data_IF_430781395272
#
_entry.id   IF_430781395272
#
_cell.length_a   1.000
_cell.length_b   1.000
_cell.length_c   1.000
_cell.angle_alpha   90.00
_cell.angle_beta   90.00
_cell.angle_gamma   90.00
#
_symmetry.space_group_name_H-M   'P 1'
#
loop_
_entity.id
_entity.type
_entity.pdbx_description
1 polymer ?
#
# COMPACT_ATOMS: atom_id res chain seq x y z
N UNK A 1 6.47 -20.31 -12.66
CA UNK A 1 6.36 -18.53 -13.04
C UNK A 1 7.78 -18.99 -14.52
N UNK A 2 7.20 -18.14 -15.61
CA UNK A 2 8.46 -17.88 -16.34
C UNK A 2 9.27 -16.93 -15.95
N UNK A 3 10.56 -17.03 -16.44
CA UNK A 3 11.36 -15.57 -16.04
C UNK A 3 11.16 -13.92 -16.65
N UNK A 4 10.31 -14.35 -17.89
CA UNK A 4 9.56 -13.32 -18.25
C UNK A 4 8.43 -12.62 -17.45
N UNK A 5 7.92 -13.06 -16.55
CA UNK A 5 7.14 -12.62 -15.52
C UNK A 5 7.90 -12.01 -14.66
N UNK A 6 9.22 -12.14 -14.34
CA UNK A 6 10.07 -11.44 -13.33
C UNK A 6 10.88 -10.57 -13.56
N UNK A 7 11.07 -10.57 -15.13
CA UNK A 7 11.51 -9.18 -15.50
C UNK A 7 10.16 -8.19 -15.45
N UNK A 8 9.17 -8.06 -15.66
CA UNK A 8 7.61 -7.40 -15.89
C UNK A 8 7.62 -6.21 -14.63
N UNK A 9 8.65 -6.90 -13.41
CA UNK A 9 8.70 -5.77 -12.36
C UNK A 9 9.98 -4.76 -12.14
N UNK A 10 10.77 -5.21 -13.41
CA UNK A 10 12.30 -4.08 -12.99
C UNK A 10 11.53 -2.93 -14.42
N UNK A 11 11.71 -2.01 -13.88
CA UNK A 11 11.22 -0.58 -14.44
C UNK A 11 12.37 0.41 -14.44
N UNK A 12 13.04 0.78 -15.41
CA UNK A 12 14.62 1.47 -15.92
C UNK A 12 13.82 2.77 -16.12
N UNK A 13 14.20 3.46 -15.71
CA UNK A 13 13.94 5.33 -16.65
C UNK A 13 15.41 5.03 -17.63
N UNK A 14 15.49 4.61 -18.46
CA UNK A 14 16.70 4.52 -19.91
C UNK A 14 17.46 5.52 -20.33
N UNK A 15 16.03 6.72 -19.97
CA UNK A 15 16.67 8.20 -21.28
C UNK A 15 17.37 8.89 -20.29
N UNK A 16 17.08 9.04 -18.64
CA UNK A 16 17.16 9.71 -17.93
C UNK A 16 16.47 11.19 -17.71
N UNK A 17 15.32 10.79 -18.30
CA UNK A 17 14.05 11.98 -18.57
C UNK A 17 13.16 11.78 -17.01
N UNK A 18 12.06 12.79 -16.70
CA UNK A 18 11.46 12.51 -15.73
C UNK A 18 10.60 11.22 -15.98
N UNK A 19 10.85 10.70 -14.72
CA UNK A 19 9.57 9.75 -15.04
C UNK A 19 7.96 9.11 -15.49
N UNK A 20 7.62 8.57 -16.11
CA UNK A 20 6.46 9.07 -16.87
C UNK A 20 5.44 7.51 -15.76
N UNK A 21 4.56 7.95 -15.77
CA UNK A 21 3.35 6.87 -14.63
C UNK A 21 3.12 5.52 -15.73
N UNK A 22 3.79 4.59 -15.71
CA UNK A 22 3.10 3.21 -16.43
C UNK A 22 1.79 3.42 -15.50
N UNK A 23 0.46 3.13 -16.19
CA UNK A 23 -0.39 3.18 -16.20
C UNK A 23 -0.65 1.52 -15.38
N UNK A 24 0.17 0.67 -15.59
CA UNK A 24 0.09 -1.00 -15.31
C UNK A 24 0.95 -1.07 -14.14
N UNK A 25 1.66 -0.23 -13.59
CA UNK A 25 2.00 0.17 -12.12
C UNK A 25 1.46 0.62 -11.50
N UNK A 26 1.03 0.13 -10.15
CA UNK A 26 0.45 0.43 -9.27
C UNK A 26 0.22 1.83 -8.49
N UNK A 27 1.80 1.69 -8.24
CA UNK A 27 2.12 2.79 -7.87
C UNK A 27 2.31 4.15 -8.73
N UNK A 28 2.52 3.97 -10.05
CA UNK A 28 3.06 5.14 -11.09
C UNK A 28 3.10 6.36 -10.74
N UNK A 29 2.18 6.89 -10.18
CA UNK A 29 1.39 8.67 -9.85
C UNK A 29 2.23 8.94 -9.07
N UNK A 30 2.65 7.92 -7.90
CA UNK A 30 3.27 7.97 -6.65
C UNK A 30 4.52 8.60 -7.26
N UNK A 31 4.94 7.56 -7.59
CA UNK A 31 6.17 7.62 -8.22
C UNK A 31 6.94 8.98 -9.20
N UNK A 32 5.98 9.09 -9.94
CA UNK A 32 5.83 10.56 -10.68
C UNK A 32 6.22 11.75 -10.36
N UNK A 33 5.41 12.12 -9.14
CA UNK A 33 5.53 12.97 -7.81
C UNK A 33 6.58 13.25 -7.95
N UNK A 34 6.93 11.87 -6.94
CA UNK A 34 8.14 11.78 -6.31
C UNK A 34 9.75 12.43 -6.93
N UNK A 35 9.83 11.10 -7.94
CA UNK A 35 10.80 11.69 -8.70
C UNK A 35 10.79 13.41 -9.90
N UNK A 36 9.74 13.78 -10.19
CA UNK A 36 8.90 15.29 -10.78
C UNK A 36 10.08 16.00 -9.40
N UNK A 37 9.33 16.10 -8.32
CA UNK A 37 9.56 16.63 -6.59
C UNK A 37 11.47 16.52 -6.94
N UNK A 38 11.66 15.67 -6.89
CA UNK A 38 13.80 15.38 -6.76
C UNK A 38 13.69 16.02 -7.53
N UNK A 39 13.63 16.14 -9.14
CA UNK A 39 14.27 16.63 -10.10
C UNK A 39 14.31 17.96 -10.16
N UNK A 40 12.82 18.88 -9.35
CA UNK A 40 12.96 20.05 -8.94
C UNK A 40 14.01 20.44 -8.15
N UNK A 41 13.99 19.58 -6.70
CA UNK A 41 14.95 19.97 -5.93
C UNK A 41 16.69 20.00 -6.11
N UNK A 42 16.91 18.56 -6.88
CA UNK A 42 18.28 18.60 -7.61
C UNK A 42 18.64 19.30 -8.55
N UNK A 43 17.57 19.77 -9.22
CA UNK A 43 18.21 20.44 -10.51
C UNK A 43 19.03 19.78 -12.10
N UNK A 44 19.98 20.20 -12.18
CA UNK A 44 20.81 19.55 -13.33
C UNK A 44 21.58 18.31 -12.64
N UNK A 45 21.82 18.55 -11.55
CA UNK A 45 22.39 16.88 -10.68
C UNK A 45 21.13 15.90 -11.01
N UNK A 46 20.54 15.90 -11.10
CA UNK A 46 18.84 15.21 -11.40
C UNK A 46 19.38 13.87 -12.39
N UNK A 47 20.48 14.78 -13.69
CA UNK A 47 20.48 13.93 -14.22
C UNK A 47 21.78 12.77 -14.65
N UNK A 48 22.42 13.11 -13.53
CA UNK A 48 23.91 12.81 -13.01
C UNK A 48 23.29 10.79 -12.25
N UNK A 49 21.95 10.77 -12.24
CA UNK A 49 21.50 9.55 -11.73
C UNK A 49 20.41 8.90 -12.50
N UNK A 50 20.73 7.50 -12.13
CA UNK A 50 19.96 6.18 -12.97
C UNK A 50 18.72 5.85 -11.72
N UNK A 51 17.55 5.68 -12.01
CA UNK A 51 16.58 4.91 -11.54
C UNK A 51 15.82 3.93 -11.80
N UNK A 52 16.03 2.92 -11.14
CA UNK A 52 15.60 1.20 -11.10
C UNK A 52 14.56 1.47 -10.07
N UNK A 53 13.39 0.63 -10.88
CA UNK A 53 12.18 0.16 -9.62
C UNK A 53 12.16 -0.72 -9.29
N UNK A 54 12.04 -1.22 -8.41
CA UNK A 54 12.07 -3.15 -8.23
C UNK A 54 10.52 -3.24 -7.46
N UNK A 55 9.09 -3.75 -7.64
CA UNK A 55 8.41 -4.18 -7.33
C UNK A 55 8.06 -5.97 -6.78
N UNK A 56 9.35 -5.82 -5.73
CA UNK A 56 9.51 -7.27 -5.25
C UNK A 56 8.63 -8.23 -4.56
N UNK A 57 7.95 -9.65 -5.20
CA UNK A 57 7.21 -10.41 -4.79
C UNK A 57 7.89 -11.30 -3.85
N UNK A 58 6.92 -11.28 -2.49
CA UNK A 58 7.58 -11.82 -1.28
C UNK A 58 8.63 -12.64 -1.05
N UNK A 59 8.14 -14.16 -2.14
CA UNK A 59 8.39 -15.17 -2.25
C UNK A 59 9.48 -15.18 -3.07
N UNK A 60 10.10 -14.72 -3.85
CA UNK A 60 11.29 -14.80 -5.07
C UNK A 60 12.62 -14.35 -4.32
N UNK A 61 13.50 -14.71 -4.97
CA UNK A 61 14.68 -14.32 -4.60
C UNK A 61 14.94 -12.59 -5.21
N UNK A 62 16.05 -12.09 -4.51
CA UNK A 62 16.14 -11.13 -5.14
C UNK A 62 16.50 -11.24 -7.11
N UNK A 63 16.66 -10.70 -7.96
CA UNK A 63 17.00 -10.13 -9.34
C UNK A 63 18.66 -10.16 -9.30
N UNK A 64 19.18 -10.61 -10.19
CA UNK A 64 20.67 -10.23 -10.59
C UNK A 64 20.35 -8.75 -11.12
N UNK A 65 20.71 -7.72 -10.82
CA UNK A 65 20.39 -6.53 -11.45
C UNK A 65 21.37 -6.09 -12.21
N UNK A 66 20.81 -6.17 -13.70
CA UNK A 66 21.96 -5.86 -14.66
C UNK A 66 22.33 -5.05 -14.91
N UNK A 67 21.43 -3.10 -14.27
CA UNK A 67 21.77 -2.00 -13.60
C UNK A 67 22.04 -2.00 -12.36
N UNK A 68 23.32 -1.86 -12.27
CA UNK A 68 23.76 -1.23 -11.05
C UNK A 68 25.12 -0.23 -10.97
N UNK A 69 25.18 0.38 -10.21
CA UNK A 69 26.77 1.37 -10.28
C UNK A 69 26.30 2.34 -9.14
N UNK A 70 27.16 3.42 -8.91
CA UNK A 70 27.33 4.31 -7.75
C UNK A 70 26.57 5.82 -8.40
N UNK A 71 26.13 5.50 -9.48
CA UNK A 71 25.23 6.58 -10.48
C UNK A 71 23.87 6.16 -10.41
N UNK A 72 23.60 5.32 -9.80
CA UNK A 72 22.13 3.84 -9.71
C UNK A 72 21.13 4.09 -8.61
N UNK A 73 19.88 4.97 -8.24
CA UNK A 73 19.33 4.90 -7.08
C UNK A 73 18.41 3.60 -7.28
N UNK A 74 18.32 2.87 -6.48
CA UNK A 74 17.36 2.03 -6.22
C UNK A 74 15.56 2.12 -5.33
N UNK A 75 14.69 1.95 -5.89
CA UNK A 75 13.55 1.73 -5.53
C UNK A 75 12.68 0.76 -5.31
N UNK A 76 12.94 0.44 -4.13
CA UNK A 76 12.78 -1.28 -3.76
C UNK A 76 11.30 -1.58 -3.07
N UNK A 77 10.36 -1.44 -3.58
CA UNK A 77 8.68 -1.54 -3.06
C UNK A 77 8.17 -2.87 -3.03
N UNK A 78 7.15 -3.13 -2.57
CA UNK A 78 6.19 -4.19 -2.44
C UNK A 78 6.81 -5.37 -1.64
N UNK A 79 8.09 -4.96 -0.58
CA UNK A 79 8.45 -6.07 0.05
C UNK A 79 7.69 -5.77 1.89
N UNK A 80 6.73 -6.65 1.70
CA UNK A 80 6.04 -6.52 2.97
C UNK A 80 6.46 -7.25 4.40
N UNK A 81 7.69 -8.42 3.75
CA UNK A 81 8.06 -9.06 4.96
C UNK A 81 9.34 -8.31 5.77
N UNK A 82 9.69 -6.82 4.72
CA UNK A 82 10.40 -5.68 5.94
C UNK A 82 11.57 -6.26 5.53
N UNK A 83 12.33 -7.22 4.51
CA UNK A 83 13.76 -7.49 4.58
C UNK A 83 14.90 -6.34 4.40
N UNK A 84 15.86 -6.24 5.15
CA UNK A 84 16.76 -5.05 4.35
C UNK A 84 18.03 -5.93 3.74
N UNK A 85 18.01 -5.20 2.09
CA UNK A 85 18.72 -6.13 1.62
C UNK A 85 20.48 -5.71 1.67
N UNK A 86 21.05 -5.91 2.76
CA UNK A 86 22.01 -5.52 3.05
C UNK A 86 23.17 -6.05 1.61
N UNK A 87 22.88 -7.42 1.07
CA UNK A 87 23.52 -8.37 0.14
C UNK A 87 23.84 -7.37 -1.44
N UNK A 88 22.84 -6.36 -1.63
CA UNK A 88 22.72 -5.73 -2.84
C UNK A 88 23.12 -4.34 -2.24
N UNK A 89 23.61 -3.56 -1.34
CA UNK A 89 23.40 -2.42 -0.86
C UNK A 89 24.98 -1.92 -1.30
N UNK A 90 25.70 -1.96 -1.68
CA UNK A 90 27.47 -2.07 -2.28
C UNK A 90 27.36 -1.61 -3.49
N UNK A 91 25.96 -2.35 -4.66
CA UNK A 91 25.63 -2.23 -6.12
C UNK A 91 25.14 -0.67 -6.26
N UNK A 92 24.52 -0.25 -5.45
CA UNK A 92 23.80 1.20 -5.66
C UNK A 92 24.72 2.59 -4.78
N UNK A 93 24.42 3.32 -5.61
CA UNK A 93 24.30 4.59 -4.98
C UNK A 93 23.85 5.09 -3.36
N UNK A 94 22.23 4.66 -4.18
CA UNK A 94 21.30 4.38 -2.66
C UNK A 94 20.01 3.40 -2.99
N UNK A 95 19.49 3.07 -2.07
CA UNK A 95 18.24 2.29 -1.99
C UNK A 95 17.41 2.75 -1.32
N UNK A 96 16.15 3.38 -1.95
CA UNK A 96 14.80 3.66 -0.80
C UNK A 96 13.78 2.51 -1.00
N UNK A 97 14.36 2.06 0.50
CA UNK A 97 13.32 1.03 0.58
C UNK A 97 11.93 1.32 1.07
N UNK A 98 10.91 0.83 0.77
CA UNK A 98 9.58 0.82 1.17
C UNK A 98 9.19 -0.46 2.23
N UNK A 99 8.33 -0.31 3.30
CA UNK A 99 7.98 -0.88 4.24
C UNK A 99 9.82 -1.35 5.39
N UNK A 100 9.99 -0.33 5.38
CA UNK A 100 11.69 -0.08 6.29
C UNK A 100 11.44 -0.53 7.57
N UNK A 101 12.07 -1.74 8.19
CA UNK A 101 11.93 -1.96 9.56
C UNK A 101 12.42 -1.34 10.44
N UNK A 102 13.48 -0.24 10.46
CA UNK A 102 14.40 -0.02 11.55
C UNK A 102 14.02 1.55 11.17
N UNK A 103 14.32 1.88 12.49
CA UNK A 103 14.22 3.23 12.81
C UNK A 103 15.02 4.73 12.51
N UNK A 104 16.55 4.02 12.05
CA UNK A 104 17.42 4.45 11.56
C UNK A 104 18.00 3.74 9.77
N UNK A 105 18.58 4.92 9.40
CA UNK A 105 19.19 4.21 8.22
C UNK A 105 20.37 3.48 8.04
N UNK A 106 20.32 2.21 7.11
CA UNK A 106 21.51 1.44 7.27
C UNK A 106 22.29 1.59 6.11
N UNK A 107 23.70 1.80 6.08
CA UNK A 107 24.51 2.02 4.83
C UNK A 107 23.81 3.30 3.79
N UNK A 108 23.64 3.07 2.87
CA UNK A 108 22.84 3.48 1.72
C UNK A 108 21.74 3.27 1.82
N UNK A 109 21.02 2.32 2.76
CA UNK A 109 19.80 2.10 2.24
C UNK A 109 18.68 3.15 3.31
N UNK A 110 17.28 3.66 3.10
CA UNK A 110 17.02 5.04 3.54
C UNK A 110 15.10 4.10 3.18
N UNK A 111 14.97 4.80 4.40
CA UNK A 111 13.27 4.49 4.43
C UNK A 111 12.58 4.97 3.25
N UNK A 112 11.60 4.55 2.65
CA UNK A 112 10.89 5.19 1.80
C UNK A 112 9.07 4.62 1.98
N UNK A 113 8.21 5.96 1.88
CA UNK A 113 6.71 5.52 2.25
C UNK A 113 6.65 4.61 1.27
N UNK A 114 5.93 3.72 1.29
CA UNK A 114 5.01 2.77 -0.08
C UNK A 114 3.84 4.09 -1.01
N UNK A 115 3.35 4.68 -0.44
CA UNK A 115 2.93 5.61 -1.33
C UNK A 115 1.35 5.06 -1.33
N UNK A 116 0.66 5.73 -2.45
CA UNK A 116 -0.87 5.65 -2.82
C UNK A 116 -0.43 4.74 -3.94
N UNK A 117 -1.62 4.00 -4.35
CA UNK A 117 -1.72 3.25 -5.39
C UNK A 117 -2.77 4.55 -6.89
N UNK A 118 -2.65 4.15 -8.07
CA UNK A 118 -3.26 4.89 -8.81
C UNK A 118 -4.61 4.61 -8.29
N UNK A 119 -5.28 4.11 -7.86
CA UNK A 119 -6.52 4.48 -7.64
C UNK A 119 -7.25 5.18 -7.10
N UNK A 120 -6.32 5.86 -6.39
CA UNK A 120 -6.54 7.25 -5.66
C UNK A 120 -6.53 8.57 -6.35
N UNK A 121 -7.58 8.46 -7.09
CA UNK A 121 -7.36 9.80 -8.24
C UNK A 121 -7.68 11.02 -6.97
N UNK A 122 -7.11 12.39 -7.35
CA UNK A 122 -7.71 13.21 -6.49
C UNK A 122 -9.18 13.72 -7.06
N UNK A 123 -10.07 12.98 -6.41
CA UNK A 123 -11.34 13.67 -7.11
C UNK A 123 -12.02 15.14 -6.37
N UNK A 124 -12.72 15.22 -5.99
CA UNK A 124 -12.96 16.97 -5.27
C UNK A 124 -12.57 17.03 -3.67
N UNK A 125 -11.60 18.07 -3.46
CA UNK A 125 -11.83 18.27 -2.13
C UNK A 125 -13.16 18.48 -1.29
N UNK A 126 -13.05 17.83 -0.41
CA UNK A 126 -14.47 18.12 0.51
C UNK A 126 -14.42 18.60 1.60
N UNK A 127 -14.65 19.69 2.62
CA UNK A 127 -14.80 20.48 3.63
C UNK A 127 -14.93 19.26 4.48
N UNK A 128 -14.15 19.29 5.73
CA UNK A 128 -14.52 17.86 6.39
C UNK A 128 -15.68 17.95 7.10
N UNK A 129 -16.40 19.56 7.14
CA UNK A 129 -18.19 19.16 8.13
C UNK A 129 -18.62 18.85 6.96
N UNK A 130 -18.30 19.08 5.55
CA UNK A 130 -19.79 18.35 4.59
C UNK A 130 -19.52 17.34 4.21
N UNK A 131 -18.89 16.52 4.44
CA UNK A 131 -18.23 15.17 4.36
C UNK A 131 -19.67 14.22 4.60
N UNK A 132 -20.22 13.65 3.73
CA UNK A 132 -21.49 12.53 4.23
C UNK A 132 -21.48 11.80 4.84
N UNK A 133 -20.27 10.79 5.32
CA UNK A 133 -19.77 9.49 5.90
C UNK A 133 -18.94 10.09 7.34
N UNK A 134 -19.75 9.57 8.25
CA UNK A 134 -18.71 10.05 9.55
C UNK A 134 -17.75 9.00 9.55
N UNK A 135 -17.83 7.50 9.43
CA UNK A 135 -16.25 6.39 8.91
C UNK A 135 -16.81 5.45 7.82
N UNK A 136 -15.30 5.06 7.45
CA UNK A 136 -15.44 4.29 6.21
C UNK A 136 -14.42 3.03 6.30
N UNK A 137 -14.63 2.40 5.97
CA UNK A 137 -13.59 1.45 5.32
C UNK A 137 -13.80 0.89 3.62
N UNK A 138 -13.36 0.28 3.08
CA UNK A 138 -13.36 -0.32 1.62
C UNK A 138 -12.08 -1.42 1.48
N UNK A 139 -12.18 -2.29 1.59
CA UNK A 139 -11.17 -3.20 0.77
C UNK A 139 -11.33 -4.88 1.31
N UNK A 140 -10.46 -5.75 0.96
CA UNK A 140 -10.59 -6.97 1.58
C UNK A 140 -10.70 -7.13 2.61
N UNK A 141 -11.24 -8.38 3.57
CA UNK A 141 -11.33 -9.18 4.64
C UNK A 141 -10.23 -10.15 4.68
N UNK A 142 -9.54 -10.43 3.91
CA UNK A 142 -8.06 -11.46 3.81
C UNK A 142 -7.69 -11.49 4.65
N UNK A 143 -6.59 -12.28 5.81
CA UNK A 143 -5.74 -12.67 6.21
C UNK A 143 -5.79 -11.59 7.71
N UNK A 144 -5.35 -10.56 8.44
CA UNK A 144 -5.65 -9.83 9.22
C UNK A 144 -6.77 -8.61 9.85
N UNK A 145 -7.36 -8.79 8.42
CA UNK A 145 -8.49 -7.89 8.45
C UNK A 145 -9.80 -8.96 8.73
N UNK A 146 -9.54 -9.73 8.75
CA UNK A 146 -10.77 -10.93 9.64
C UNK A 146 -11.10 -10.57 10.98
N UNK A 147 -10.54 -10.51 11.78
CA UNK A 147 -10.33 -10.07 12.97
C UNK A 147 -10.95 -8.85 13.30
N UNK A 148 -10.41 -7.50 12.46
CA UNK A 148 -11.52 -6.23 11.82
C UNK A 148 -12.98 -6.33 11.61
N UNK A 149 -13.08 -7.58 10.78
CA UNK A 149 -14.19 -7.53 10.63
C UNK A 149 -15.25 -8.18 11.05
N UNK A 150 -14.91 -9.11 12.04
CA UNK A 150 -15.61 -9.85 13.36
C UNK A 150 -15.74 -8.79 14.02
N UNK A 151 -15.41 -8.02 14.62
CA UNK A 151 -15.76 -6.57 15.27
C UNK A 151 -16.43 -5.57 14.94
N UNK A 152 -17.19 -5.89 13.49
CA UNK A 152 -18.11 -5.14 12.74
C UNK A 152 -19.36 -5.57 12.07
N UNK A 153 -19.43 -7.26 13.22
CA UNK A 153 -20.49 -8.05 12.37
C UNK A 153 -21.25 -8.82 13.90
N UNK A 154 -22.39 -9.38 13.53
CA UNK A 154 -22.59 -10.44 14.15
C UNK A 154 -21.35 -11.44 14.69
N UNK A 155 -20.42 -11.61 14.20
CA UNK A 155 -19.35 -12.32 14.18
C UNK A 155 -18.58 -12.41 15.45
N UNK A 156 -18.79 -11.25 16.02
CA UNK A 156 -17.93 -11.02 17.27
C UNK A 156 -18.89 -11.64 18.26
N UNK A 157 -19.75 -11.97 18.30
CA UNK A 157 -20.13 -13.23 19.80
C UNK A 157 -19.86 -14.39 19.53
N UNK A 158 -19.46 -14.67 18.28
CA UNK A 158 -18.65 -16.16 18.33
C UNK A 158 -17.07 -15.88 18.36
N UNK A 159 -16.77 -17.20 19.42
CA UNK A 159 -15.54 -17.56 19.97
C UNK A 159 -14.50 -17.26 19.15
N UNK A 160 -13.19 -16.58 19.15
CA UNK A 160 -12.28 -16.45 17.88
C UNK A 160 -11.77 -17.93 17.48
N UNK A 161 -11.87 -17.74 16.42
CA UNK A 161 -11.61 -19.28 15.88
C UNK A 161 -10.10 -19.54 15.77
N UNK A 162 -9.62 -20.62 16.01
CA UNK A 162 -8.45 -21.03 16.55
C UNK A 162 -7.79 -20.63 14.97
N UNK A 163 -7.02 -19.55 14.79
CA UNK A 163 -6.93 -19.27 13.11
C UNK A 163 -5.50 -19.10 13.20
N UNK A 164 -4.66 -20.12 13.96
CA UNK A 164 -3.27 -20.20 13.78
C UNK A 164 -2.82 -20.84 12.49
N UNK A 165 -3.76 -22.04 12.02
CA UNK A 165 -3.74 -22.46 10.84
C UNK A 165 -4.07 -21.78 9.53
N UNK A 166 -3.43 -21.42 8.66
CA UNK A 166 -3.47 -20.61 7.37
C UNK A 166 -4.18 -21.47 6.45
N UNK A 167 -4.50 -22.80 6.35
CA UNK A 167 -5.68 -23.62 6.21
C UNK A 167 -6.88 -23.52 6.53
N UNK A 168 -6.82 -23.61 7.61
CA UNK A 168 -8.26 -23.23 8.34
C UNK A 168 -9.13 -22.01 8.06
N UNK A 169 -8.12 -21.02 7.61
CA UNK A 169 -8.40 -19.77 7.76
C UNK A 169 -8.82 -19.48 6.28
N UNK A 170 -8.49 -19.93 5.22
CA UNK A 170 -8.36 -20.31 3.85
C UNK A 170 -10.05 -21.06 3.76
N UNK A 171 -9.95 -21.97 4.23
CA UNK A 171 -11.36 -22.75 4.76
C UNK A 171 -12.68 -22.06 5.01
N UNK A 172 -12.25 -21.54 6.02
CA UNK A 172 -13.48 -20.40 6.72
C UNK A 172 -13.93 -19.06 5.79
N UNK A 173 -12.65 -18.65 5.08
CA UNK A 173 -13.10 -18.17 3.87
C UNK A 173 -13.80 -18.73 2.85
N UNK A 174 -13.80 -19.49 2.56
CA UNK A 174 -14.36 -19.95 1.20
C UNK A 174 -15.75 -20.54 1.94
N UNK A 175 -15.79 -20.83 3.38
CA UNK A 175 -17.43 -21.35 3.65
C UNK A 175 -18.22 -20.28 3.84
N UNK A 176 -17.44 -19.15 4.31
CA UNK A 176 -18.57 -17.51 4.49
C UNK A 176 -18.57 -17.40 3.18
N UNK A 177 -18.02 -17.15 2.21
CA UNK A 177 -18.10 -16.89 1.11
C UNK A 177 -18.94 -17.60 0.12
N UNK A 178 -19.16 -18.98 0.25
CA UNK A 178 -19.64 -19.65 -0.51
C UNK A 178 -21.33 -19.15 -0.17
N UNK A 179 -21.37 -19.01 1.47
CA UNK A 179 -23.00 -18.72 1.99
C UNK A 179 -23.23 -17.42 1.64
N UNK A 180 -22.70 -16.12 0.66
CA UNK A 180 -23.24 -15.08 0.37
C UNK A 180 -22.85 -14.41 1.99
N UNK A 181 -22.36 -14.48 2.96
CA UNK A 181 -22.57 -13.98 4.18
C UNK A 181 -21.57 -12.52 4.35
N UNK A 182 -20.56 -12.56 3.50
CA UNK A 182 -19.85 -11.17 2.87
C UNK A 182 -20.96 -10.77 1.63
N UNK A 183 -21.97 -9.91 2.80
CA UNK A 183 -21.96 -8.69 1.09
C UNK A 183 -21.78 -7.05 1.49
N UNK A 184 -21.58 -6.30 0.68
CA UNK A 184 -21.24 -4.98 1.16
C UNK A 184 -22.29 -4.33 1.80
N UNK A 185 -21.86 -4.55 3.75
CA UNK A 185 -23.04 -3.57 4.42
C UNK A 185 -23.16 -2.08 4.92
N UNK A 186 -24.34 -1.54 4.63
CA UNK A 186 -24.03 0.20 5.14
C UNK A 186 -24.11 -0.09 6.94
N UNK A 187 -23.23 0.08 7.74
CA UNK A 187 -23.53 0.34 8.71
C UNK A 187 -23.74 1.62 9.23
N UNK A 188 -25.29 1.59 9.23
CA UNK A 188 -25.68 2.78 9.66
C UNK A 188 -26.19 3.32 10.97
N UNK A 189 -26.23 2.09 11.89
CA UNK A 189 -26.90 2.72 13.60
C UNK A 189 -26.21 2.59 14.36
N UNK A 190 -24.66 2.37 14.07
CA UNK A 190 -23.84 2.55 15.38
C UNK A 190 -23.41 4.11 15.56
N UNK A 191 -22.87 4.42 14.88
CA UNK A 191 -21.92 5.66 14.43
C UNK A 191 -22.63 6.53 13.55
N UNK A 192 -23.40 6.97 13.11
CA UNK A 192 -24.29 7.78 12.32
C UNK A 192 -23.98 7.00 11.04
N UNK A 193 -24.01 7.56 9.74
CA UNK A 193 -23.38 7.15 8.69
C UNK A 193 -22.27 6.80 8.10
N UNK A 194 -22.40 5.56 8.33
CA UNK A 194 -20.96 4.48 8.36
C UNK A 194 -20.76 3.95 7.05
N UNK A 195 -19.96 3.29 6.40
CA UNK A 195 -19.98 2.80 4.92
C UNK A 195 -19.02 1.37 5.48
N UNK A 196 -19.32 0.29 5.39
CA UNK A 196 -18.01 -0.70 5.29
C UNK A 196 -18.55 -1.39 4.11
N UNK A 197 -17.32 -1.43 3.22
CA UNK A 197 -17.29 -1.86 1.76
C UNK A 197 -16.61 -3.69 1.78
N UNK A 198 -16.76 -4.46 2.05
CA UNK A 198 -15.56 -5.50 1.87
C UNK A 198 -15.97 -6.50 0.53
N UNK A 199 -14.58 -6.39 0.32
CA UNK A 199 -14.74 -7.42 -1.05
C UNK A 199 -13.71 -8.73 -0.88
N UNK A 200 -13.61 -9.62 -1.69
CA UNK A 200 -13.77 -10.88 -1.52
C UNK A 200 -11.93 -11.62 -2.08
N UNK A 201 -11.25 -10.07 -2.19
CA UNK A 201 -10.04 -10.14 -2.72
C UNK A 201 -9.55 -9.05 -3.44
N UNK A 202 -8.43 -9.15 -3.56
CA UNK A 202 -7.64 -7.63 -3.77
C UNK A 202 -7.98 -6.83 -4.37
N UNK A 203 -8.46 -7.39 -6.06
CA UNK A 203 -8.90 -6.96 -7.23
C UNK A 203 -10.34 -6.84 -7.51
N UNK A 204 -11.11 -7.12 -6.36
CA UNK A 204 -12.45 -7.22 -6.63
C UNK A 204 -13.21 -6.49 -5.61
N UNK A 205 -13.33 -4.92 -5.72
CA UNK A 205 -13.59 -4.46 -4.57
C UNK A 205 -14.19 -3.13 -5.70
N UNK A 206 -14.13 -1.83 -4.90
CA UNK A 206 -14.89 -1.05 -5.72
C UNK A 206 -14.13 -0.32 -6.80
N UNK A 207 -14.61 0.16 -7.72
CA UNK A 207 -14.13 0.64 -9.14
C UNK A 207 -13.25 1.92 -8.07
N UNK A 208 -12.13 2.46 -9.19
CA UNK A 208 -11.39 3.29 -9.11
C UNK A 208 -11.97 4.66 -8.72
N UNK A 209 -13.28 5.68 -8.93
CA UNK A 209 -13.93 6.62 -9.07
C UNK A 209 -14.85 6.42 -7.87
N UNK A 210 -15.49 4.94 -7.55
CA UNK A 210 -16.33 4.75 -6.24
C UNK A 210 -15.55 4.69 -5.21
N UNK A 211 -14.15 3.98 -5.19
CA UNK A 211 -13.51 4.22 -4.02
C UNK A 211 -13.50 5.49 -3.61
N UNK A 212 -12.54 6.15 -4.60
CA UNK A 212 -12.11 7.56 -4.21
C UNK A 212 -13.01 8.09 -4.00
N UNK A 213 -14.57 8.68 -4.20
CA UNK A 213 -15.67 8.97 -3.73
C UNK A 213 -16.30 8.90 -2.25
N UNK A 214 -15.98 7.65 -2.23
CA UNK A 214 -16.55 6.73 -0.93
C UNK A 214 -15.62 7.93 0.06
N UNK A 215 -14.25 7.69 0.01
CA UNK A 215 -13.27 8.59 0.76
C UNK A 215 -13.35 9.82 0.79
N UNK A 216 -13.43 10.86 -0.46
CA UNK A 216 -13.37 11.83 -0.56
C UNK A 216 -14.38 12.50 0.66
N UNK A 217 -15.96 11.60 0.33
CA UNK A 217 -16.61 11.82 1.41
C UNK A 217 -16.86 11.69 3.06
N UNK A 218 -15.31 11.16 2.98
CA UNK A 218 -15.40 10.46 4.92
C UNK A 218 -14.97 11.23 5.61
N UNK A 219 -15.05 11.54 6.69
CA UNK A 219 -14.29 11.74 7.98
C UNK A 219 -13.32 11.09 8.53
N UNK A 220 -13.53 9.89 8.83
CA UNK A 220 -12.73 8.75 9.27
C UNK A 220 -12.68 8.27 8.56
N UNK A 221 -11.26 7.45 8.25
CA UNK A 221 -10.83 6.45 7.48
C UNK A 221 -10.41 5.36 8.53
N UNK A 222 -10.87 3.83 8.20
CA UNK A 222 -10.36 3.04 8.62
C UNK A 222 -9.59 2.11 8.07
N UNK A 223 -8.20 2.41 8.54
CA UNK A 223 -6.71 1.68 7.75
C UNK A 223 -5.84 0.42 8.57
N UNK A 224 -7.08 -0.81 8.78
CA UNK A 224 -6.24 -1.63 9.49
C UNK A 224 -4.89 -2.30 8.26
N UNK A 225 -4.09 -2.84 9.52
CA UNK A 225 -2.81 -3.68 8.74
C UNK A 225 -3.18 -4.11 7.53
N UNK A 226 -2.55 -4.50 6.51
CA UNK A 226 -2.09 -5.64 5.67
C UNK A 226 -2.33 -6.35 5.60
N UNK A 227 -1.34 -7.53 5.14
CA UNK A 227 -0.60 -8.95 5.34
C UNK A 227 0.01 -9.13 5.99
N UNK A 228 1.29 -8.55 6.23
CA UNK A 228 2.51 -8.30 7.63
C UNK A 228 2.75 -6.81 7.87
N UNK A 229 2.78 -5.87 6.88
CA UNK A 229 3.13 -4.38 7.66
C UNK A 229 1.71 -3.88 7.77
N UNK A 230 1.52 -2.76 8.90
CA UNK A 230 0.74 -1.58 9.16
C UNK A 230 0.79 -0.58 8.30
N UNK A 231 2.01 -0.30 7.29
CA UNK A 231 1.92 0.57 6.31
C UNK A 231 0.88 -0.35 4.98
N UNK A 232 -0.17 0.70 4.76
CA UNK A 232 -1.00 0.23 3.35
C UNK A 232 -1.63 0.91 2.22
N UNK A 233 -1.76 1.51 1.38
CA UNK A 233 -1.80 2.25 0.51
C UNK A 233 -3.12 3.31 1.14
N UNK A 234 -3.84 2.26 1.64
CA UNK A 234 -4.93 3.29 1.78
C UNK A 234 -4.74 4.26 3.21
N UNK A 235 -3.61 3.97 4.07
CA UNK A 235 -3.15 5.26 4.92
C UNK A 235 -2.69 6.33 4.35
N UNK A 236 -1.98 6.35 3.03
CA UNK A 236 -1.82 7.42 2.39
C UNK A 236 -2.72 8.12 1.37
N UNK A 237 -3.52 7.08 1.26
CA UNK A 237 -4.77 7.63 0.12
C UNK A 237 -5.90 8.23 0.79
N UNK A 238 -5.93 7.94 2.04
CA UNK A 238 -7.19 8.43 2.60
C UNK A 238 -6.48 10.09 3.64
N UNK A 239 -5.05 9.97 3.53
CA UNK A 239 -4.45 11.26 4.17
C UNK A 239 -4.77 12.32 3.52
N UNK A 240 -4.49 11.77 2.21
CA UNK A 240 -4.15 12.68 0.89
C UNK A 240 -5.38 13.35 0.41
N UNK A 241 -6.46 12.23 0.51
CA UNK A 241 -7.91 12.82 0.70
C UNK A 241 -8.23 13.84 1.62
N UNK A 242 -7.48 14.18 3.01
CA UNK A 242 -7.89 14.96 4.39
C UNK A 242 -8.66 13.87 4.70
N UNK A 243 -8.70 12.98 5.33
CA UNK A 243 -9.48 12.15 6.22
C UNK A 243 -8.82 11.80 7.49
N UNK A 244 -9.46 11.76 8.63
CA UNK A 244 -8.76 11.66 9.81
C UNK A 244 -8.60 9.92 9.60
N UNK A 245 -7.39 9.24 10.06
CA UNK A 245 -7.06 8.20 9.98
C UNK A 245 -7.38 7.33 11.37
N UNK A 246 -7.31 5.83 11.50
CA UNK A 246 -7.28 5.53 12.45
C UNK A 246 -6.53 4.32 11.85
N UNK A 247 -5.78 3.75 12.49
CA UNK A 247 -4.66 2.47 11.84
C UNK A 247 -4.01 1.85 13.33
N UNK A 248 -3.79 0.15 13.06
CA UNK A 248 -2.88 -0.13 14.11
C UNK A 248 -1.78 0.88 13.90
N UNK A 249 -1.22 0.31 15.02
CA UNK A 249 0.31 0.83 15.35
C UNK A 249 1.39 0.84 14.18
N UNK A 250 1.93 1.71 13.69
CA UNK A 250 2.55 2.24 12.65
C UNK A 250 4.16 1.65 13.16
N UNK A 251 5.03 1.27 12.06
CA UNK A 251 6.40 0.98 11.97
C UNK A 251 7.22 1.93 12.38
N UNK A 252 7.83 1.96 13.26
CA UNK A 252 8.91 2.80 14.14
C UNK A 252 9.52 3.95 12.92
N UNK A 253 9.36 3.71 11.50
CA UNK A 253 9.72 5.06 10.86
C UNK A 253 9.78 6.06 10.63
N UNK A 254 10.69 7.23 10.18
CA UNK A 254 10.91 8.44 10.82
C UNK A 254 9.79 9.50 9.87
N UNK A 255 9.02 8.65 9.02
CA UNK A 255 8.05 9.25 8.22
C UNK A 255 6.67 9.52 9.21
N UNK A 256 6.25 8.54 10.25
CA UNK A 256 5.52 8.35 10.79
C UNK A 256 5.37 9.04 12.61
N UNK A 257 6.70 9.87 12.81
CA UNK A 257 7.47 10.44 14.10
C UNK A 257 6.84 11.42 14.60
N UNK A 258 6.34 12.80 13.43
CA UNK A 258 6.07 13.93 13.21
C UNK A 258 4.60 13.72 13.08
#
# INVERSE_FOLDING_TARGET
MSEKHFYDRLYYNSNQFLWRADPKMIYGFHLESILSKLADILGDTYHDFRFVVYDHQMHLPLPDFKIAGQDVILIFLADENSTVPLEICDKFFAIFKAYYPLEENVRNILAFPIGYSNSASLTRFIPFNERNYFTSYAGNFLGNRLDFYRQFTWLRYLPPFPINSPRLRTLYFKILTKFKIFRPRKFIDTFGKSICYWSGGFAKGLSRDEYATIISETKIALCPKGFRSTECFRLLETMRLGCVIVSDELPPSRWYKD
#
